data_IF_347677339686
#
_entry.id   IF_347677339686
#
_cell.length_a   1.000
_cell.length_b   1.000
_cell.length_c   1.000
_cell.angle_alpha   90.00
_cell.angle_beta   90.00
_cell.angle_gamma   90.00
#
_symmetry.space_group_name_H-M   'P 1'
#
loop_
_entity.id
_entity.type
_entity.pdbx_description
1 polymer ?
#
# COMPACT_ATOMS: atom_id res chain seq x y z
N UNK A 1 12.98 -9.29 15.84
CA UNK A 1 13.32 -7.19 15.97
C UNK A 1 14.52 -7.42 16.27
N UNK A 2 15.34 -8.03 16.90
CA UNK A 2 16.97 -8.00 16.75
C UNK A 2 17.49 -8.40 15.31
N UNK A 3 17.19 -9.97 14.64
CA UNK A 3 18.03 -9.98 13.78
C UNK A 3 17.62 -8.58 12.24
N UNK A 4 16.38 -7.97 12.65
CA UNK A 4 16.21 -6.95 11.23
C UNK A 4 17.19 -6.17 11.82
N UNK A 5 17.28 -5.59 12.75
CA UNK A 5 18.31 -4.37 13.22
C UNK A 5 19.67 -4.85 12.81
N UNK A 6 20.11 -6.53 12.98
CA UNK A 6 21.30 -6.71 12.59
C UNK A 6 21.66 -6.46 10.90
N UNK A 7 20.80 -7.03 10.51
CA UNK A 7 20.81 -6.97 8.75
C UNK A 7 21.00 -5.73 8.09
N UNK A 8 20.02 -4.60 8.74
CA UNK A 8 19.98 -2.90 8.79
C UNK A 8 20.99 -2.74 8.66
N UNK A 9 22.22 -2.45 10.14
CA UNK A 9 23.18 -2.13 10.62
C UNK A 9 24.15 -2.67 9.42
N UNK A 10 24.26 -4.21 9.24
CA UNK A 10 25.19 -4.36 8.48
C UNK A 10 25.12 -4.13 6.58
N UNK A 11 24.15 -3.47 6.23
CA UNK A 11 23.59 -3.18 5.51
C UNK A 11 25.04 -1.35 5.06
N UNK A 12 24.51 -0.72 6.12
CA UNK A 12 24.81 0.51 6.42
C UNK A 12 26.64 0.21 6.49
N UNK A 13 26.94 -0.27 7.01
CA UNK A 13 28.51 -1.11 7.00
C UNK A 13 29.13 -1.40 5.50
N UNK A 14 28.43 -2.24 4.44
CA UNK A 14 28.69 -2.44 3.62
C UNK A 14 28.63 -1.46 2.44
N UNK A 15 27.47 -0.06 2.51
CA UNK A 15 27.39 0.77 1.96
C UNK A 15 28.92 1.89 1.79
N UNK A 16 29.24 1.64 3.44
CA UNK A 16 30.31 2.65 3.75
C UNK A 16 31.37 2.19 2.74
N UNK A 17 31.79 0.64 2.74
CA UNK A 17 32.83 0.00 2.08
C UNK A 17 32.60 0.19 0.61
N UNK A 18 31.84 -0.01 -0.13
CA UNK A 18 31.14 0.32 -1.10
C UNK A 18 31.68 1.74 -1.61
N UNK A 19 31.69 2.83 -1.09
CA UNK A 19 31.86 4.20 -1.15
C UNK A 19 33.05 4.32 -0.98
N UNK A 20 34.19 4.13 0.10
CA UNK A 20 35.65 3.43 0.14
C UNK A 20 36.34 3.32 -1.07
N UNK A 21 35.83 2.02 -1.48
CA UNK A 21 36.54 1.29 -2.66
C UNK A 21 36.29 1.97 -4.34
N UNK A 22 34.78 2.54 -3.97
CA UNK A 22 34.70 3.53 -5.47
C UNK A 22 35.52 5.06 -5.62
N UNK A 23 35.61 5.45 -4.25
CA UNK A 23 36.77 6.64 -3.93
C UNK A 23 38.15 6.49 -4.54
N UNK A 24 38.68 4.84 -4.02
CA UNK A 24 40.07 4.86 -4.26
C UNK A 24 39.89 4.48 -6.02
N UNK A 25 38.49 3.93 -6.46
CA UNK A 25 38.61 4.01 -7.99
C UNK A 25 38.75 4.97 -8.88
N UNK A 26 37.96 6.12 -8.32
CA UNK A 26 38.29 7.39 -8.82
C UNK A 26 39.64 8.04 -9.06
N UNK A 27 40.18 7.70 -7.78
CA UNK A 27 41.72 8.43 -7.06
C UNK A 27 42.40 7.96 -8.46
N UNK A 28 41.84 6.42 -8.86
CA UNK A 28 43.28 5.80 -10.14
C UNK A 28 42.46 5.83 -10.83
N UNK A 29 41.28 6.48 -11.78
CA UNK A 29 40.43 6.77 -12.88
C UNK A 29 40.98 8.71 -13.16
N UNK A 30 41.29 8.95 -11.94
CA UNK A 30 41.45 10.78 -11.98
C UNK A 30 42.96 10.24 -12.49
N UNK A 31 44.08 9.73 -11.81
CA UNK A 31 45.41 9.50 -12.33
C UNK A 31 45.51 9.08 -14.00
N UNK A 32 44.71 7.99 -14.29
CA UNK A 32 44.67 7.32 -15.81
C UNK A 32 44.23 8.57 -16.51
N UNK A 33 43.76 9.62 -16.54
CA UNK A 33 43.71 11.19 -16.76
C UNK A 33 44.23 12.09 -17.35
N UNK A 34 45.56 11.55 -15.99
CA UNK A 34 46.29 12.75 -16.03
C UNK A 34 45.38 14.10 -15.47
N UNK A 35 44.52 14.10 -15.12
CA UNK A 35 43.71 14.98 -13.74
C UNK A 35 44.35 15.36 -12.39
N UNK A 36 45.20 14.47 -11.52
CA UNK A 36 45.84 14.51 -10.31
C UNK A 36 47.30 14.02 -10.89
N UNK A 37 47.94 14.78 -9.41
CA UNK A 37 49.41 14.22 -9.40
C UNK A 37 49.86 12.80 -9.20
N UNK A 38 50.45 11.81 -9.02
CA UNK A 38 50.68 10.84 -8.51
C UNK A 38 50.91 10.51 -6.98
N UNK A 39 51.79 11.35 -6.55
CA UNK A 39 51.94 12.15 -5.56
C UNK A 39 50.14 12.32 -4.14
N UNK A 40 49.53 12.89 -4.76
CA UNK A 40 48.33 13.42 -4.30
C UNK A 40 47.65 12.33 -4.15
N UNK A 41 47.51 11.13 -5.14
CA UNK A 41 46.74 10.38 -5.44
C UNK A 41 46.59 8.98 -4.77
N UNK A 42 48.25 8.64 -4.91
CA UNK A 42 48.61 7.59 -3.76
C UNK A 42 48.40 8.27 -2.23
N UNK A 43 48.92 9.46 -1.78
CA UNK A 43 48.55 9.47 -0.47
C UNK A 43 47.04 9.64 -0.08
N UNK A 44 46.20 10.21 -0.57
CA UNK A 44 44.56 9.68 -0.64
C UNK A 44 44.30 8.39 -0.53
N UNK A 45 44.59 8.11 -1.44
CA UNK A 45 44.52 6.20 -1.57
C UNK A 45 45.26 5.25 -0.06
N UNK A 46 46.38 5.31 0.55
CA UNK A 46 46.94 4.94 1.39
C UNK A 46 46.21 5.40 2.81
N UNK A 47 45.67 6.94 3.19
CA UNK A 47 44.47 7.09 3.52
C UNK A 47 43.52 6.65 3.91
N UNK A 48 43.11 6.01 2.74
CA UNK A 48 41.62 5.62 2.99
C UNK A 48 41.80 3.65 2.98
N UNK A 49 43.01 3.27 2.42
CA UNK A 49 43.40 1.65 3.10
C UNK A 49 43.16 1.34 4.61
N UNK A 50 43.69 1.97 5.18
CA UNK A 50 43.58 1.19 6.76
C UNK A 50 41.91 1.42 7.18
N UNK A 51 41.14 2.19 6.58
CA UNK A 51 39.61 2.30 7.50
C UNK A 51 39.36 1.37 6.53
N UNK A 52 39.34 0.91 5.57
CA UNK A 52 38.53 -0.04 4.88
C UNK A 52 39.05 -1.31 5.29
N UNK A 53 40.28 -1.57 5.71
CA UNK A 53 40.76 -2.80 6.49
C UNK A 53 39.84 -2.98 7.77
N UNK A 54 39.65 -1.87 8.53
CA UNK A 54 39.29 -1.71 9.80
C UNK A 54 37.36 -1.84 10.04
N UNK A 55 37.04 -1.35 8.81
CA UNK A 55 35.03 -1.66 8.63
C UNK A 55 35.28 -2.94 8.15
N UNK A 56 36.06 -3.87 7.23
CA UNK A 56 35.85 -4.94 6.49
C UNK A 56 35.55 -5.90 8.26
N UNK A 57 36.91 -5.80 8.81
CA UNK A 57 37.34 -6.41 10.07
C UNK A 57 36.12 -6.37 11.00
N UNK A 58 35.54 -5.22 11.38
CA UNK A 58 34.27 -4.88 12.27
C UNK A 58 33.54 -5.65 11.67
N UNK A 59 32.83 -5.08 10.40
CA UNK A 59 31.61 -5.98 10.03
C UNK A 59 32.06 -7.65 9.88
N UNK A 60 33.12 -8.43 10.14
CA UNK A 60 32.97 -9.75 9.90
C UNK A 60 33.05 -10.26 11.37
N UNK A 61 33.25 -9.47 12.16
CA UNK A 61 32.96 -9.89 14.23
C UNK A 61 31.84 -9.39 14.25
N UNK A 62 31.10 -8.40 13.67
CA UNK A 62 29.46 -8.28 13.53
C UNK A 62 29.14 -9.31 13.32
N UNK A 63 29.04 -9.74 12.24
CA UNK A 63 28.26 -11.09 11.53
C UNK A 63 28.58 -12.42 12.60
N UNK A 64 29.90 -12.94 13.08
CA UNK A 64 29.96 -13.85 14.21
C UNK A 64 28.77 -13.06 16.15
N UNK A 65 28.85 -11.99 16.29
CA UNK A 65 28.24 -11.73 17.72
C UNK A 65 27.01 -12.05 17.10
N UNK A 66 26.26 -11.33 15.48
CA UNK A 66 24.75 -11.57 15.66
C UNK A 66 24.35 -13.13 14.93
N UNK A 67 25.46 -14.12 15.44
CA UNK A 67 24.69 -15.15 14.78
C UNK A 67 24.56 -16.07 13.11
N UNK A 68 25.11 -14.89 12.64
CA UNK A 68 24.55 -14.42 10.62
C UNK A 68 25.95 -15.52 10.48
N UNK A 69 26.28 -16.85 10.80
CA UNK A 69 27.29 -17.73 10.37
C UNK A 69 27.70 -17.95 9.01
N UNK A 70 26.82 -17.69 7.98
CA UNK A 70 26.76 -18.04 6.55
C UNK A 70 27.56 -16.78 6.28
N UNK A 71 27.00 -15.08 6.61
CA UNK A 71 27.42 -14.33 6.22
C UNK A 71 28.95 -14.12 6.76
N UNK A 72 29.02 -14.19 7.65
CA UNK A 72 30.49 -14.80 7.81
C UNK A 72 31.34 -15.01 7.59
N UNK A 73 31.14 -16.39 6.76
CA UNK A 73 31.84 -17.53 6.24
C UNK A 73 32.17 -16.51 5.08
N UNK A 74 30.96 -15.88 4.27
CA UNK A 74 31.01 -15.19 3.25
C UNK A 74 32.17 -13.80 3.19
N UNK A 75 32.51 -13.68 4.32
CA UNK A 75 33.45 -12.48 4.06
C UNK A 75 34.50 -12.63 4.99
N UNK A 76 34.81 -13.96 5.19
CA UNK A 76 36.34 -14.41 5.69
C UNK A 76 37.56 -14.16 4.31
N UNK A 77 37.11 -14.73 3.54
CA UNK A 77 38.09 -14.44 2.23
C UNK A 77 38.61 -13.57 2.31
N UNK A 78 37.88 -12.26 1.93
CA UNK A 78 38.04 -11.11 1.96
C UNK A 78 38.88 -10.53 2.76
N UNK A 79 38.65 -10.32 4.38
CA UNK A 79 39.35 -10.43 5.20
C UNK A 79 40.47 -11.18 5.24
N UNK A 80 40.89 -12.49 5.37
CA UNK A 80 42.09 -12.56 5.14
C UNK A 80 43.09 -12.16 3.99
N UNK A 81 42.66 -12.28 2.86
CA UNK A 81 42.88 -11.43 1.83
C UNK A 81 43.64 -10.30 2.21
N UNK A 82 42.90 -9.25 2.85
CA UNK A 82 43.52 -7.66 3.29
C UNK A 82 44.49 -8.18 4.58
N UNK A 83 43.92 -9.42 5.59
CA UNK A 83 45.21 -9.52 5.98
C UNK A 83 46.35 -9.98 5.76
N UNK A 84 46.37 -10.35 4.99
CA UNK A 84 47.49 -11.18 4.29
C UNK A 84 48.45 -10.24 3.81
N UNK A 85 47.82 -9.00 3.23
CA UNK A 85 48.66 -7.87 2.24
C UNK A 85 48.83 -6.57 3.66
N UNK A 86 48.29 -7.02 4.46
CA UNK A 86 48.48 -5.77 5.20
C UNK A 86 49.98 -6.32 6.31
N UNK A 87 49.78 -8.06 6.47
CA UNK A 87 51.08 -8.85 6.88
C UNK A 87 52.36 -8.65 6.23
N UNK A 88 52.37 -8.97 4.30
CA UNK A 88 53.30 -8.85 3.63
C UNK A 88 53.53 -7.34 3.87
N UNK A 89 52.87 -6.22 4.12
CA UNK A 89 53.21 -4.80 4.41
C UNK A 89 53.39 -4.30 2.77
N UNK A 90 52.24 -5.09 1.75
CA UNK A 90 51.79 -4.78 0.77
C UNK A 90 50.61 -3.68 0.38
N UNK A 91 49.94 -2.90 1.26
CA UNK A 91 48.79 -2.39 1.55
C UNK A 91 49.09 -0.88 1.24
N UNK A 92 50.19 -0.75 0.82
CA UNK A 92 50.03 0.76 0.71
C UNK A 92 50.78 0.93 -0.99
N UNK A 93 50.51 1.88 -1.40
CA UNK A 93 50.55 2.10 -3.22
C UNK A 93 51.54 3.19 -2.99
N UNK A 94 52.84 2.56 -3.94
CA UNK A 94 53.96 3.38 -4.13
C UNK A 94 53.83 4.42 -5.36
N UNK A 95 54.39 5.58 -5.04
CA UNK A 95 54.45 6.95 -5.85
C UNK A 95 55.09 6.30 -7.24
N UNK A 96 56.16 5.81 -7.08
CA UNK A 96 57.25 5.44 -8.21
C UNK A 96 56.76 4.62 -9.24
N UNK A 97 55.71 3.59 -8.90
CA UNK A 97 55.22 2.60 -9.23
C UNK A 97 54.16 2.12 -9.64
N UNK A 98 53.14 3.36 -8.88
CA UNK A 98 51.81 3.39 -9.20
C UNK A 98 51.43 3.87 -11.03
N UNK A 99 52.02 4.46 -11.64
CA UNK A 99 51.35 4.17 -13.21
C UNK A 99 51.94 2.75 -13.54
N UNK A 100 52.87 1.94 -13.83
CA UNK A 100 53.14 0.64 -14.04
C UNK A 100 51.75 -0.53 -13.47
N UNK A 101 51.94 -0.05 -12.49
CA UNK A 101 50.88 -1.13 -11.88
C UNK A 101 49.34 -0.62 -11.82
N UNK A 102 48.84 0.58 -12.47
CA UNK A 102 47.69 1.06 -12.42
C UNK A 102 46.76 0.24 -12.98
N UNK A 103 46.55 -0.43 -14.13
CA UNK A 103 46.12 -1.82 -14.59
C UNK A 103 45.47 -2.50 -13.54
N UNK A 104 46.54 -2.90 -12.62
CA UNK A 104 46.04 -4.31 -11.86
C UNK A 104 45.62 -4.01 -10.81
N UNK A 105 45.99 -2.97 -9.94
CA UNK A 105 45.53 -2.00 -9.07
C UNK A 105 44.05 -1.86 -9.14
N UNK A 106 43.57 -1.53 -10.19
CA UNK A 106 42.25 -1.30 -11.07
C UNK A 106 41.38 -2.66 -10.74
N UNK A 107 42.13 -3.14 -11.45
CA UNK A 107 41.81 -4.97 -11.84
C UNK A 107 41.50 -5.01 -10.08
N UNK A 108 42.05 -5.22 -9.69
CA UNK A 108 42.58 -5.81 -7.76
C UNK A 108 40.94 -5.02 -7.36
N UNK A 109 40.83 -3.46 -7.01
CA UNK A 109 39.79 -3.11 -6.81
C UNK A 109 38.27 -2.78 -7.48
N UNK A 110 38.46 -3.62 -8.45
CA UNK A 110 37.07 -3.73 -8.76
C UNK A 110 36.32 -5.60 -8.30
N UNK A 111 37.63 -6.56 -8.48
CA UNK A 111 37.42 -7.49 -8.22
C UNK A 111 36.67 -6.87 -6.42
N UNK A 112 37.36 -6.69 -5.56
CA UNK A 112 37.25 -6.15 -4.42
C UNK A 112 35.33 -5.61 -4.31
N UNK A 113 35.35 -4.34 -5.12
CA UNK A 113 33.97 -4.07 -5.07
C UNK A 113 33.01 -5.03 -5.87
N UNK A 114 32.92 -5.64 -6.67
CA UNK A 114 32.11 -6.88 -6.93
C UNK A 114 31.85 -7.73 -5.63
N UNK A 115 32.69 -8.41 -5.17
CA UNK A 115 32.77 -9.14 -3.68
C UNK A 115 31.78 -8.35 -2.96
N UNK A 116 32.15 -7.16 -2.57
CA UNK A 116 31.48 -6.55 -1.62
C UNK A 116 29.77 -6.06 -2.48
N UNK A 117 29.79 -5.71 -3.53
CA UNK A 117 28.20 -6.08 -4.14
C UNK A 117 27.25 -6.92 -4.10
N UNK A 118 28.40 -8.29 -4.26
CA UNK A 118 27.40 -9.68 -4.13
C UNK A 118 26.59 -9.65 -2.79
N UNK A 119 27.99 -9.53 -1.49
CA UNK A 119 27.49 -9.47 -0.34
C UNK A 119 26.34 -8.26 0.09
N UNK A 120 26.42 -7.54 -0.82
CA UNK A 120 25.41 -6.31 -0.65
C UNK A 120 24.12 -6.84 -0.89
N UNK A 121 24.04 -7.43 -2.28
CA UNK A 121 22.72 -8.05 -2.65
C UNK A 121 22.11 -9.25 -1.67
N UNK A 122 23.22 -10.02 -0.92
CA UNK A 122 22.89 -11.91 -0.81
C UNK A 122 22.16 -10.99 0.73
N UNK A 123 22.70 -9.72 1.12
CA UNK A 123 22.02 -9.36 2.94
C UNK A 123 20.83 -8.94 2.72
N UNK A 124 20.42 -7.50 1.63
CA UNK A 124 18.84 -7.24 1.08
C UNK A 124 18.50 -8.54 1.24
N UNK A 125 18.59 -9.86 0.24
CA UNK A 125 17.63 -10.93 -0.03
C UNK A 125 17.73 -11.47 1.35
N UNK A 126 18.46 -11.67 2.55
CA UNK A 126 18.38 -12.48 3.85
C UNK A 126 17.55 -11.26 4.63
N UNK A 127 17.87 -10.07 4.55
CA UNK A 127 16.57 -9.21 5.10
C UNK A 127 15.16 -9.21 4.32
N UNK A 128 15.12 -9.70 3.22
CA UNK A 128 13.70 -9.36 2.69
C UNK A 128 13.20 -10.88 3.16
N UNK A 129 13.67 -11.73 3.07
CA UNK A 129 13.14 -13.00 3.45
C UNK A 129 12.81 -13.05 5.13
N UNK A 130 13.33 -12.51 6.06
CA UNK A 130 13.24 -12.24 7.12
C UNK A 130 11.89 -11.22 7.47
N UNK A 131 11.84 -10.23 6.53
CA UNK A 131 10.90 -9.06 6.83
C UNK A 131 9.61 -10.09 6.22
N UNK A 132 9.56 -10.92 5.13
CA UNK A 132 8.82 -12.39 4.63
C UNK A 132 7.93 -12.93 5.62
N UNK A 133 9.51 -13.46 6.21
CA UNK A 133 8.61 -14.55 7.35
C UNK A 133 7.76 -14.07 8.53
N UNK A 134 8.57 -12.67 9.15
CA UNK A 134 7.92 -12.11 9.92
C UNK A 134 6.39 -11.96 10.07
N UNK A 135 6.03 -11.36 8.64
CA UNK A 135 4.92 -11.56 7.58
C UNK A 135 3.55 -12.34 7.68
N UNK A 136 4.61 -13.86 7.54
CA UNK A 136 3.67 -15.08 7.99
C UNK A 136 3.36 -15.31 9.47
N UNK A 137 2.71 -15.62 10.24
CA UNK A 137 2.68 -16.54 11.38
C UNK A 137 3.52 -18.23 11.32
N UNK A 138 4.63 -17.81 12.02
CA UNK A 138 5.11 -19.47 11.94
C UNK A 138 4.02 -20.58 12.18
N UNK A 139 4.01 -20.95 11.45
CA UNK A 139 3.80 -22.50 11.69
C UNK A 139 4.82 -23.40 12.37
N UNK A 140 3.84 -23.41 13.46
CA UNK A 140 5.08 -24.56 14.37
C UNK A 140 5.23 -25.54 13.81
N UNK A 141 6.46 -26.38 13.52
CA UNK A 141 6.25 -27.85 13.33
C UNK A 141 6.13 -28.52 14.37
N UNK A 142 5.23 -29.63 13.90
CA UNK A 142 5.33 -31.35 14.11
C UNK A 142 6.35 -31.55 15.44
N UNK A 143 5.55 -31.96 16.83
CA UNK A 143 5.80 -32.72 17.59
C UNK A 143 6.02 -31.58 18.71
N UNK A 144 4.72 -31.15 19.28
CA UNK A 144 4.46 -31.24 20.79
C UNK A 144 2.92 -30.65 21.11
N UNK A 145 2.37 -31.44 21.30
CA UNK A 145 0.97 -31.72 21.84
C UNK A 145 0.75 -31.53 23.32
N UNK A 146 0.31 -30.01 23.36
CA UNK A 146 -0.32 -29.34 24.60
C UNK A 146 -0.66 -28.08 24.32
N UNK A 147 -2.06 -28.60 24.78
CA UNK A 147 -3.40 -27.50 24.65
C UNK A 147 -2.60 -26.44 25.50
N UNK A 148 -2.40 -25.38 24.70
CA UNK A 148 -2.03 -23.86 24.96
C UNK A 148 -3.39 -23.55 25.62
N UNK A 149 -3.71 -22.86 27.09
CA UNK A 149 -5.16 -22.60 27.08
C UNK A 149 -4.89 -20.77 26.98
N UNK A 150 -5.66 -20.56 25.72
CA UNK A 150 -6.25 -19.23 25.15
C UNK A 150 -6.47 -17.83 26.40
N UNK A 151 -7.06 -18.74 27.86
CA UNK A 151 -6.94 -17.64 28.48
C UNK A 151 -5.71 -16.96 28.65
N UNK A 152 -4.85 -17.82 29.19
CA UNK A 152 -3.74 -17.23 30.07
C UNK A 152 -3.03 -16.43 28.54
N UNK A 153 -3.11 -16.82 28.02
CA UNK A 153 -2.38 -15.38 26.60
C UNK A 153 -3.18 -14.29 26.80
N UNK A 154 -4.37 -14.45 27.14
CA UNK A 154 -5.46 -13.40 26.74
C UNK A 154 -5.26 -12.20 27.55
N UNK A 155 -5.58 -12.72 29.15
CA UNK A 155 -5.43 -12.16 30.59
C UNK A 155 -3.82 -11.36 30.45
N UNK A 156 -2.82 -12.47 30.12
CA UNK A 156 -1.77 -11.96 29.80
C UNK A 156 -1.36 -10.39 29.31
N UNK A 157 -2.33 -10.31 28.26
CA UNK A 157 -2.48 -8.90 27.21
C UNK A 157 -3.08 -8.09 27.57
N UNK A 158 -3.99 -8.41 28.29
CA UNK A 158 -4.51 -7.47 29.13
C UNK A 158 -4.02 -6.65 30.53
N UNK A 159 -3.65 -7.39 30.96
CA UNK A 159 -2.63 -6.83 31.97
C UNK A 159 -1.62 -5.99 31.70
N UNK A 160 -0.20 -6.63 30.82
CA UNK A 160 0.52 -5.50 30.07
C UNK A 160 -0.03 -4.09 29.39
N UNK A 161 -1.57 -4.39 28.69
CA UNK A 161 -1.89 -3.04 28.17
C UNK A 161 -2.45 -2.25 29.60
N UNK A 162 -3.10 -2.69 30.91
CA UNK A 162 -2.71 -1.86 31.85
C UNK A 162 -1.95 -1.15 32.66
N UNK A 163 -0.61 -1.56 32.44
CA UNK A 163 0.42 -1.23 32.92
C UNK A 163 1.31 -0.27 32.20
N UNK A 164 1.07 -0.01 30.73
CA UNK A 164 1.74 0.45 30.11
C UNK A 164 0.78 2.51 30.37
N UNK A 165 1.10 2.86 31.49
CA UNK A 165 0.99 4.56 31.66
C UNK A 165 1.86 5.45 31.00
N UNK A 166 1.50 6.86 30.72
CA UNK A 166 2.26 7.70 30.61
C UNK A 166 2.79 8.06 28.95
N UNK A 167 1.78 7.52 27.96
CA UNK A 167 1.84 8.06 26.13
C UNK A 167 0.23 8.53 26.08
N UNK A 168 0.73 9.93 25.02
CA UNK A 168 -0.27 10.54 24.47
C UNK A 168 -1.48 9.41 23.66
N UNK A 169 -2.84 8.99 24.49
CA UNK A 169 -3.21 8.69 23.45
C UNK A 169 -3.66 8.46 22.00
N UNK A 170 -2.48 7.45 21.55
CA UNK A 170 -2.98 7.00 20.48
C UNK A 170 -4.02 5.62 20.27
N UNK A 171 -5.08 5.98 19.54
CA UNK A 171 -6.21 5.24 19.95
C UNK A 171 -5.42 3.95 18.85
N UNK A 172 -4.39 2.88 19.18
CA UNK A 172 -4.38 1.93 18.17
C UNK A 172 -5.87 1.49 17.66
N UNK A 173 -6.14 1.71 16.72
CA UNK A 173 -6.25 0.65 15.87
C UNK A 173 -6.44 -0.87 16.02
N UNK A 174 -7.39 -1.43 17.13
CA UNK A 174 -6.86 -2.48 17.23
C UNK A 174 -7.95 -3.27 15.64
N UNK A 175 -6.56 -3.34 14.41
CA UNK A 175 -6.61 -4.17 13.46
C UNK A 175 -7.54 -5.48 13.90
N UNK A 176 -8.65 -5.50 14.12
CA UNK A 176 -9.38 -6.91 14.11
C UNK A 176 -8.41 -7.97 13.55
N UNK A 177 -8.48 -8.89 13.73
CA UNK A 177 -8.03 -9.95 13.19
C UNK A 177 -9.16 -10.30 11.72
N UNK A 178 -8.97 -10.15 10.66
CA UNK A 178 -10.06 -9.95 9.65
C UNK A 178 -11.12 -11.22 9.62
N UNK A 179 -12.04 -11.45 10.20
CA UNK A 179 -12.92 -12.25 10.44
C UNK A 179 -12.91 -12.75 8.73
N UNK A 180 -12.68 -13.90 9.00
CA UNK A 180 -12.29 -14.54 7.18
C UNK A 180 -13.92 -14.57 6.00
N UNK A 181 -13.62 -13.97 5.41
CA UNK A 181 -14.93 -14.01 4.72
C UNK A 181 -15.69 -15.37 4.59
N UNK A 182 -17.17 -15.03 4.89
CA UNK A 182 -18.01 -16.33 5.41
C UNK A 182 -18.05 -16.67 3.99
N UNK A 183 -18.36 -18.44 3.97
CA UNK A 183 -18.85 -19.00 3.05
C UNK A 183 -20.48 -19.39 3.31
N UNK A 184 -21.32 -19.01 1.69
CA UNK A 184 -22.54 -19.51 1.65
C UNK A 184 -22.55 -20.36 0.72
N UNK A 185 -23.38 -21.46 0.72
CA UNK A 185 -23.84 -22.30 -0.07
C UNK A 185 -24.79 -21.46 -1.21
N UNK A 186 -24.56 -21.82 -2.65
CA UNK A 186 -24.95 -20.59 -3.36
C UNK A 186 -25.59 -21.72 -4.86
N UNK A 187 -26.54 -22.04 -5.30
CA UNK A 187 -27.10 -22.58 -6.18
C UNK A 187 -27.03 -21.74 -8.10
N UNK A 188 -25.97 -22.66 -8.63
CA UNK A 188 -25.78 -21.86 -9.87
C UNK A 188 -27.44 -22.62 -10.54
N UNK A 189 -28.06 -20.79 -11.53
CA UNK A 189 -29.11 -21.26 -11.91
C UNK A 189 -29.15 -22.71 -13.13
N UNK A 190 -28.32 -22.79 -13.63
CA UNK A 190 -27.92 -23.12 -14.97
C UNK A 190 -27.64 -24.61 -14.75
N UNK A 191 -26.15 -24.78 -13.64
CA UNK A 191 -25.87 -26.33 -13.58
C UNK A 191 -26.91 -27.14 -12.19
N UNK A 192 -27.74 -26.27 -11.20
CA UNK A 192 -28.59 -26.84 -10.26
C UNK A 192 -27.86 -27.47 -9.32
N UNK A 193 -26.29 -27.22 -9.45
CA UNK A 193 -25.51 -27.81 -8.43
C UNK A 193 -25.44 -26.71 -6.93
N UNK A 194 -24.82 -27.24 -5.97
CA UNK A 194 -24.39 -26.26 -4.98
C UNK A 194 -22.80 -26.17 -4.54
N UNK A 195 -22.68 -24.70 -4.64
CA UNK A 195 -21.44 -24.44 -4.64
C UNK A 195 -21.14 -23.42 -3.77
N UNK A 196 -20.00 -24.29 -2.50
CA UNK A 196 -19.70 -23.06 -1.42
C UNK A 196 -19.02 -22.02 -1.72
N UNK A 197 -19.17 -20.12 -2.07
CA UNK A 197 -18.57 -19.53 -2.39
C UNK A 197 -18.77 -18.62 -1.32
N UNK A 198 -17.84 -17.30 -1.56
CA UNK A 198 -17.80 -15.97 -0.61
C UNK A 198 -18.98 -15.71 -0.96
N UNK A 199 -19.13 -14.68 0.39
CA UNK A 199 -20.83 -14.15 0.67
C UNK A 199 -20.26 -12.91 -0.43
N UNK A 200 -19.35 -12.27 -1.04
CA UNK A 200 -19.02 -11.41 -1.89
C UNK A 200 -19.45 -11.78 -3.20
N UNK A 201 -18.72 -13.03 -2.98
CA UNK A 201 -18.82 -13.51 -4.82
C UNK A 201 -20.95 -13.80 -5.02
N UNK A 202 -21.22 -14.12 -3.97
CA UNK A 202 -22.92 -14.73 -4.26
C UNK A 202 -23.74 -13.39 -4.15
N UNK A 203 -23.38 -12.41 -3.56
CA UNK A 203 -23.51 -11.32 -3.82
C UNK A 203 -23.45 -10.36 -5.01
N UNK A 204 -22.49 -10.58 -5.72
CA UNK A 204 -22.02 -9.84 -6.98
C UNK A 204 -22.76 -10.70 -8.14
N UNK A 205 -23.40 -11.97 -8.02
CA UNK A 205 -24.20 -12.90 -8.93
C UNK A 205 -25.75 -12.25 -8.67
N UNK A 206 -25.81 -11.96 -7.46
CA UNK A 206 -26.90 -11.26 -7.10
C UNK A 206 -27.19 -9.22 -7.89
N UNK A 207 -26.06 -9.27 -7.96
CA UNK A 207 -26.01 -7.70 -8.83
C UNK A 207 -25.85 -6.74 -7.96
N UNK A 208 -24.95 -7.49 -6.23
CA UNK A 208 -25.12 -6.29 -5.01
C UNK A 208 -23.79 -6.06 -5.34
N UNK A 209 -23.45 -4.82 -5.49
CA UNK A 209 -22.09 -4.12 -4.90
C UNK A 209 -21.63 -3.48 -3.88
N UNK A 210 -20.79 -3.51 -3.07
CA UNK A 210 -20.64 -2.93 -1.75
C UNK A 210 -19.45 -2.17 -1.96
N UNK A 211 -19.71 -0.88 -1.71
CA UNK A 211 -18.60 -0.07 -1.31
C UNK A 211 -17.94 0.26 -0.13
N UNK A 212 -17.36 -0.07 0.94
CA UNK A 212 -17.29 -0.02 2.27
C UNK A 212 -16.13 0.67 2.58
N UNK A 213 -14.95 0.61 1.71
CA UNK A 213 -13.75 0.98 1.76
C UNK A 213 -13.10 1.82 1.38
N UNK A 214 -12.23 3.10 0.95
CA UNK A 214 -11.96 3.69 0.64
C UNK A 214 -11.68 3.25 -1.52
N UNK A 215 -12.03 4.91 -1.99
CA UNK A 215 -12.23 4.14 -3.54
C UNK A 215 -10.65 4.83 -3.84
N UNK A 216 -9.90 3.44 -3.98
CA UNK A 216 -8.13 3.60 -4.57
C UNK A 216 -8.34 2.78 -6.04
N UNK A 217 -7.29 3.14 -6.69
CA UNK A 217 -7.00 2.80 -8.20
C UNK A 217 -7.75 1.27 -8.56
N UNK A 218 -6.85 0.76 -7.49
CA UNK A 218 -6.93 -1.11 -7.72
C UNK A 218 -8.61 -1.13 -7.55
N UNK A 219 -9.19 -0.57 -6.76
CA UNK A 219 -10.26 -0.97 -6.07
C UNK A 219 -11.58 -0.60 -6.92
N UNK A 220 -11.30 0.48 -7.45
CA UNK A 220 -12.23 0.88 -8.46
C UNK A 220 -12.02 0.39 -9.71
N UNK A 221 -10.80 0.16 -10.00
CA UNK A 221 -10.84 -1.32 -11.39
C UNK A 221 -11.12 -2.57 -10.82
N UNK A 222 -11.47 -2.86 -9.93
CA UNK A 222 -12.10 -4.10 -9.52
C UNK A 222 -13.88 -3.48 -9.86
N UNK A 223 -14.18 -2.61 -9.22
CA UNK A 223 -15.56 -2.21 -9.50
C UNK A 223 -15.99 -2.05 -10.74
N UNK A 224 -15.22 -1.16 -11.30
CA UNK A 224 -15.22 -0.89 -13.07
C UNK A 224 -15.22 -2.45 -13.75
N UNK A 225 -14.31 -3.30 -13.71
CA UNK A 225 -15.09 -5.01 -14.04
C UNK A 225 -15.92 -5.38 -13.80
N UNK A 226 -16.46 -5.35 -12.56
CA UNK A 226 -17.71 -5.96 -12.64
C UNK A 226 -18.40 -5.61 -12.67
N UNK A 227 -19.06 -4.11 -13.23
CA UNK A 227 -19.77 -3.49 -13.19
C UNK A 227 -20.04 -3.81 -14.95
N UNK A 228 -18.93 -3.80 -15.38
CA UNK A 228 -18.94 -4.22 -17.03
C UNK A 228 -19.40 -5.53 -17.32
N UNK A 229 -18.81 -6.78 -16.52
CA UNK A 229 -19.35 -8.13 -16.86
C UNK A 229 -20.80 -8.17 -16.14
N UNK A 230 -21.35 -7.54 -15.50
CA UNK A 230 -22.55 -7.77 -14.99
C UNK A 230 -23.85 -7.01 -15.51
N UNK A 231 -23.19 -6.51 -16.91
CA UNK A 231 -24.03 -5.58 -17.83
C UNK A 231 -24.22 -6.26 -18.99
N UNK A 232 -23.12 -7.19 -19.10
CA UNK A 232 -22.87 -8.41 -20.60
C UNK A 232 -23.38 -9.23 -20.18
N UNK A 233 -23.96 -9.86 -18.75
CA UNK A 233 -24.45 -10.46 -18.46
C UNK A 233 -26.00 -10.97 -18.85
N UNK A 234 -26.44 -9.51 -18.64
CA UNK A 234 -28.11 -8.87 -18.56
C UNK A 234 -28.26 -7.78 -18.20
N UNK A 235 -28.28 -6.71 -19.48
CA UNK A 235 -28.58 -5.35 -19.64
C UNK A 235 -29.73 -4.81 -19.45
N UNK A 236 -30.50 -5.65 -19.13
CA UNK A 236 -31.92 -5.43 -18.36
C UNK A 236 -32.37 -5.09 -16.55
N UNK A 237 -31.63 -5.92 -16.18
CA UNK A 237 -31.66 -6.10 -14.89
C UNK A 237 -30.53 -5.09 -14.00
N UNK A 238 -31.51 -4.17 -12.76
CA UNK A 238 -30.72 -3.54 -12.15
C UNK A 238 -29.63 -3.90 -11.47
N UNK A 239 -28.41 -3.04 -11.30
CA UNK A 239 -27.27 -3.10 -10.61
C UNK A 239 -27.22 -2.59 -8.72
N UNK A 240 -26.94 -2.83 -8.26
CA UNK A 240 -27.60 -2.12 -6.97
C UNK A 240 -26.52 -2.16 -6.20
N UNK A 241 -25.72 -0.57 -5.97
CA UNK A 241 -24.45 -0.05 -5.34
C UNK A 241 -24.64 0.38 -3.90
N UNK A 242 -24.23 -0.67 -2.98
CA UNK A 242 -24.39 -0.12 -1.23
C UNK A 242 -23.13 0.80 -1.33
N UNK A 243 -23.24 1.70 -0.90
CA UNK A 243 -22.50 2.96 0.01
C UNK A 243 -22.13 3.38 1.16
N UNK A 244 -20.89 3.19 1.92
CA UNK A 244 -20.63 3.39 3.17
C UNK A 244 -19.21 3.14 3.19
N UNK A 245 -19.10 5.11 2.95
CA UNK A 245 -17.65 5.33 2.88
C UNK A 245 -17.58 6.93 2.58
N UNK A 246 -16.43 7.17 3.23
CA UNK A 246 -16.13 8.57 2.66
C UNK A 246 -15.32 8.96 1.49
N UNK A 247 -15.87 8.18 0.19
CA UNK A 247 -15.67 7.98 -0.91
C UNK A 247 -13.54 7.50 -1.28
N UNK A 248 -13.20 8.27 -1.73
CA UNK A 248 -11.88 8.26 -1.90
C UNK A 248 -11.21 9.19 -2.70
N UNK A 249 -10.03 8.57 -3.83
CA UNK A 249 -9.89 9.26 -5.39
C UNK A 249 -10.36 9.72 -6.10
N UNK A 250 -10.06 11.17 -6.33
CA UNK A 250 -11.03 11.76 -7.49
C UNK A 250 -11.29 11.15 -8.59
N UNK A 251 -9.95 11.10 -9.14
CA UNK A 251 -10.16 9.95 -10.84
C UNK A 251 -10.40 8.53 -10.50
N UNK A 252 -10.42 7.54 -9.50
CA UNK A 252 -11.20 6.67 -9.51
C UNK A 252 -12.23 6.45 -9.07
N UNK A 253 -12.84 7.46 -8.57
CA UNK A 253 -14.03 7.70 -8.58
C UNK A 253 -14.97 8.28 -9.60
N UNK A 254 -14.68 9.19 -10.38
CA UNK A 254 -15.31 9.50 -11.63
C UNK A 254 -15.09 8.23 -12.56
N UNK A 255 -13.96 7.71 -12.30
CA UNK A 255 -13.92 6.80 -13.28
C UNK A 255 -15.01 5.62 -13.02
N UNK A 256 -15.78 5.14 -11.99
CA UNK A 256 -16.96 4.68 -11.47
C UNK A 256 -18.05 5.45 -12.35
N UNK A 257 -18.35 6.42 -11.89
CA UNK A 257 -19.18 7.61 -12.46
C UNK A 257 -19.77 7.49 -13.75
N UNK A 258 -18.50 7.40 -14.78
CA UNK A 258 -18.67 7.52 -16.07
C UNK A 258 -18.64 6.04 -16.70
N UNK A 259 -18.17 5.39 -16.15
CA UNK A 259 -19.07 3.85 -16.11
C UNK A 259 -20.30 3.44 -15.66
N UNK A 260 -21.12 4.11 -14.54
CA UNK A 260 -22.48 4.10 -14.36
C UNK A 260 -23.59 4.74 -15.26
N UNK A 261 -22.65 5.75 -15.85
CA UNK A 261 -23.84 6.71 -17.29
C UNK A 261 -23.45 5.25 -18.41
N UNK A 262 -22.48 4.80 -18.61
CA UNK A 262 -22.04 4.05 -19.83
C UNK A 262 -22.94 2.85 -19.69
N UNK A 263 -23.63 2.06 -19.08
CA UNK A 263 -24.14 1.04 -19.06
C UNK A 263 -25.51 1.07 -19.10
N UNK A 264 -26.09 0.13 -19.55
CA UNK A 264 -27.28 0.08 -20.23
C UNK A 264 -28.13 -0.29 -19.30
N UNK A 265 -27.56 -1.24 -18.42
CA UNK A 265 -27.84 -1.92 -16.85
C UNK A 265 -28.44 -0.53 -16.30
N UNK A 266 -29.51 -0.61 -15.33
CA UNK A 266 -29.62 1.17 -14.33
C UNK A 266 -29.02 0.71 -13.53
N UNK A 267 -28.47 1.78 -12.78
CA UNK A 267 -28.02 1.64 -11.32
C UNK A 267 -28.34 2.91 -10.46
N UNK A 268 -28.83 1.42 -9.05
CA UNK A 268 -29.76 1.65 -8.10
C UNK A 268 -28.78 2.15 -7.03
N UNK A 269 -28.21 3.46 -6.08
CA UNK A 269 -27.31 3.50 -4.99
C UNK A 269 -27.97 3.33 -3.67
N UNK A 270 -27.93 3.14 -2.87
CA UNK A 270 -27.80 2.60 -1.39
C UNK A 270 -26.54 3.23 -0.12
N UNK A 271 -27.14 4.25 -0.05
CA UNK A 271 -26.12 4.56 1.26
C UNK A 271 -26.55 4.16 2.76
N UNK A 272 -25.57 3.37 2.90
CA UNK A 272 -25.94 2.20 4.31
C UNK A 272 -24.64 2.86 5.21
N UNK A 273 -25.34 4.18 6.32
CA UNK A 273 -24.73 4.51 7.17
C UNK A 273 -23.98 6.02 6.98
N UNK A 274 -22.90 5.96 5.99
CA UNK A 274 -22.33 7.41 5.41
C UNK A 274 -21.78 7.30 4.49
N UNK A 275 -22.03 8.25 3.78
CA UNK A 275 -21.54 8.89 2.12
C UNK A 275 -21.28 10.11 2.17
N UNK A 276 -19.84 10.31 2.63
CA UNK A 276 -19.12 11.69 2.29
C UNK A 276 -18.78 11.38 1.08
N UNK A 277 -18.31 13.17 0.54
CA UNK A 277 -17.58 13.36 -0.34
C UNK A 277 -17.99 12.96 -1.64
N UNK A 278 -17.10 12.32 -2.57
CA UNK A 278 -17.40 11.49 -3.11
C UNK A 278 -18.28 10.40 -3.54
N UNK A 279 -18.34 9.69 -2.41
CA UNK A 279 -19.20 8.68 -2.23
C UNK A 279 -20.79 9.35 -1.96
N UNK A 280 -20.64 10.39 -1.43
CA UNK A 280 -22.14 11.05 -1.57
C UNK A 280 -22.28 11.74 -2.87
N UNK A 281 -21.71 11.76 -4.09
CA UNK A 281 -21.49 12.08 -5.46
C UNK A 281 -22.29 10.65 -6.00
N UNK A 282 -21.50 9.63 -5.69
CA UNK A 282 -21.51 8.40 -6.34
C UNK A 282 -23.55 8.23 -6.43
N UNK A 283 -23.92 8.45 -4.77
CA UNK A 283 -24.95 8.20 -4.60
C UNK A 283 -25.74 9.22 -5.16
N UNK A 284 -25.95 10.59 -5.09
CA UNK A 284 -26.73 11.18 -6.30
C UNK A 284 -26.36 10.63 -7.62
N UNK A 285 -25.58 10.35 -8.06
CA UNK A 285 -25.62 9.70 -9.79
C UNK A 285 -26.02 8.76 -9.73
N UNK A 286 -26.77 7.97 -8.69
CA UNK A 286 -27.69 6.84 -9.42
C UNK A 286 -29.13 7.23 -9.88
N UNK A 287 -29.17 6.39 -10.56
CA UNK A 287 -30.87 6.40 -11.68
C UNK A 287 -31.67 6.95 -10.72
N UNK A 288 -32.40 7.95 -11.35
CA UNK A 288 -33.79 8.70 -10.86
C UNK A 288 -34.82 7.67 -10.62
N UNK A 289 -35.14 7.73 -9.03
CA UNK A 289 -36.23 7.56 -8.46
C UNK A 289 -36.02 5.87 -7.80
N UNK A 290 -34.77 5.67 -8.33
CA UNK A 290 -34.09 4.24 -7.62
C UNK A 290 -32.70 4.75 -6.63
N UNK A 291 -32.80 6.03 -6.00
CA UNK A 291 -31.54 7.02 -4.80
C UNK A 291 -31.73 6.36 -3.79
N UNK A 292 -31.22 5.37 -3.18
CA UNK A 292 -32.21 5.20 -1.24
C UNK A 292 -31.30 5.43 -0.39
N UNK A 293 -31.81 5.61 0.99
CA UNK A 293 -31.13 5.46 2.09
C UNK A 293 -31.51 5.32 3.01
N UNK A 294 -30.69 4.84 3.95
CA UNK A 294 -31.42 4.20 5.64
C UNK A 294 -32.01 5.65 6.29
N UNK A 295 -32.70 5.70 6.82
CA UNK A 295 -33.15 6.96 8.17
C UNK A 295 -32.15 7.61 8.77
N UNK A 296 -30.98 6.56 9.26
CA UNK A 296 -29.84 7.26 9.51
C UNK A 296 -28.66 7.50 9.28
N UNK A 297 -28.86 7.53 7.69
CA UNK A 297 -27.55 7.51 7.33
C UNK A 297 -26.94 8.81 7.44
N UNK A 298 -25.72 8.95 7.18
CA UNK A 298 -25.05 10.44 6.99
C UNK A 298 -24.97 10.69 5.46
N UNK A 299 -25.17 12.23 5.29
CA UNK A 299 -25.00 12.54 3.78
C UNK A 299 -23.87 13.49 4.00
N UNK A 300 -22.81 13.65 3.62
CA UNK A 300 -21.74 14.75 3.35
C UNK A 300 -21.38 15.27 2.03
N UNK A 301 -21.37 16.61 1.45
CA UNK A 301 -20.47 16.79 0.10
C UNK A 301 -19.49 18.37 0.85
N UNK A 302 -18.73 17.78 -0.14
CA UNK A 302 -17.71 19.30 -0.19
C UNK A 302 -17.08 19.61 -1.22
N UNK A 303 -16.22 20.65 -1.61
CA UNK A 303 -15.58 20.81 -2.91
C UNK A 303 -14.41 20.15 -2.35
N UNK A 304 -14.13 19.16 -3.91
CA UNK A 304 -12.78 18.58 -4.20
C UNK A 304 -11.88 19.39 -3.88
N UNK A 305 -10.90 18.50 -3.11
CA UNK A 305 -9.62 19.37 -2.65
C UNK A 305 -8.54 18.56 -3.23
N UNK A 306 -7.06 19.84 -3.63
CA UNK A 306 -5.91 19.32 -4.09
C UNK A 306 -5.03 20.09 -3.96
N UNK A 307 -3.68 19.58 -3.92
CA UNK A 307 -2.39 20.63 -3.53
C UNK A 307 -1.47 20.24 -4.78
N UNK A 308 -0.84 21.96 -5.13
CA UNK A 308 -0.12 21.90 -6.03
C UNK A 308 1.15 22.64 -5.18
N UNK A 309 2.17 21.90 -5.70
CA UNK A 309 3.61 22.29 -5.82
C UNK A 309 4.43 22.46 -6.74
N UNK A 310 5.26 23.52 -7.33
CA UNK A 310 6.18 23.74 -8.15
C UNK A 310 6.26 25.05 -8.59
N UNK A 311 6.69 25.31 -10.11
CA UNK A 311 6.94 26.46 -10.89
C UNK A 311 5.23 27.22 -10.84
N UNK A 312 5.41 28.65 -11.14
CA UNK A 312 4.20 29.37 -10.67
C UNK A 312 3.23 28.66 -11.79
N UNK A 313 3.74 28.23 -13.38
CA UNK A 313 2.62 28.27 -13.99
C UNK A 313 2.08 26.53 -14.29
N UNK A 314 2.84 25.83 -13.56
CA UNK A 314 2.57 24.58 -12.67
C UNK A 314 1.32 24.08 -11.61
N UNK A 315 1.62 25.51 -10.64
CA UNK A 315 0.73 25.27 -9.51
C UNK A 315 -0.60 26.27 -10.68
N UNK A 316 -0.59 26.96 -11.71
CA UNK A 316 -1.76 28.05 -12.11
C UNK A 316 -2.44 26.36 -13.00
N UNK A 317 -2.08 26.02 -13.81
CA UNK A 317 -2.26 25.10 -14.71
C UNK A 317 -2.50 24.29 -13.57
N UNK A 318 -2.82 23.40 -12.57
CA UNK A 318 -3.17 22.55 -11.73
C UNK A 318 -4.26 22.68 -10.87
N UNK A 319 -4.42 24.18 -10.40
CA UNK A 319 -5.21 24.86 -9.68
C UNK A 319 -6.44 25.20 -10.61
N UNK A 320 -6.22 25.39 -12.03
CA UNK A 320 -7.17 25.51 -13.03
C UNK A 320 -7.68 24.59 -13.28
N UNK A 321 -7.01 23.18 -13.47
CA UNK A 321 -7.82 22.22 -13.86
C UNK A 321 -8.66 21.44 -12.69
N UNK A 322 -8.34 21.72 -11.16
CA UNK A 322 -9.31 21.57 -9.93
C UNK A 322 -10.57 22.31 -9.97
N UNK A 323 -10.04 23.42 -10.37
CA UNK A 323 -11.82 24.48 -10.90
C UNK A 323 -12.35 23.55 -12.16
N UNK A 324 -12.02 23.44 -12.66
CA UNK A 324 -12.72 22.42 -13.83
C UNK A 324 -13.33 21.04 -13.71
N UNK A 325 -12.35 20.41 -12.71
CA UNK A 325 -13.66 19.04 -12.02
C UNK A 325 -14.64 19.67 -11.26
N UNK A 326 -14.29 20.58 -10.26
CA UNK A 326 -15.28 21.29 -9.17
C UNK A 326 -16.27 21.64 -9.94
N UNK A 327 -16.04 22.52 -10.74
CA UNK A 327 -17.48 22.93 -11.65
C UNK A 327 -18.43 21.66 -12.70
N UNK A 328 -17.42 20.97 -12.79
CA UNK A 328 -17.76 19.77 -13.89
C UNK A 328 -18.79 18.79 -12.68
N UNK A 329 -18.65 18.31 -11.55
CA UNK A 329 -19.42 18.07 -10.11
C UNK A 329 -20.45 18.78 -9.78
N UNK A 330 -20.35 20.20 -9.59
CA UNK A 330 -21.54 20.73 -9.13
C UNK A 330 -22.83 20.93 -10.00
N UNK A 331 -21.89 20.83 -11.71
CA UNK A 331 -23.48 21.18 -12.92
C UNK A 331 -24.13 19.62 -12.78
N UNK A 332 -23.01 18.87 -12.94
CA UNK A 332 -23.81 17.12 -12.53
C UNK A 332 -24.45 16.75 -11.00
N UNK A 333 -24.38 17.54 -10.33
CA UNK A 333 -25.05 17.25 -9.09
C UNK A 333 -26.13 18.41 -9.31
N UNK A 334 -26.06 19.30 -9.85
CA UNK A 334 -27.38 20.07 -9.95
C UNK A 334 -28.42 19.80 -10.83
N UNK A 335 -28.00 18.48 -11.96
CA UNK A 335 -28.25 17.59 -12.89
C UNK A 335 -29.34 16.83 -12.23
N UNK A 336 -28.61 16.62 -11.46
CA UNK A 336 -29.12 15.10 -10.49
C UNK A 336 -30.44 15.76 -9.06
N UNK A 337 -29.89 16.33 -9.04
CA UNK A 337 -30.78 17.31 -7.19
C UNK A 337 -32.05 17.77 -8.15
N UNK A 338 -31.72 18.18 -9.30
CA UNK A 338 -32.72 19.51 -9.95
C UNK A 338 -32.55 20.43 -9.02
N UNK A 339 -31.53 21.27 -8.13
CA UNK A 339 -31.16 22.27 -7.51
C UNK A 339 -30.42 23.41 -7.93
N UNK A 340 -30.67 24.35 -8.79
CA UNK A 340 -29.77 25.51 -9.15
C UNK A 340 -28.35 25.42 -9.04
N UNK A 341 -27.39 25.54 -10.00
CA UNK A 341 -26.05 25.70 -9.85
C UNK A 341 -25.39 25.86 -8.60
N UNK A 342 -25.79 27.78 -8.64
CA UNK A 342 -25.48 28.79 -7.78
C UNK A 342 -25.93 27.99 -6.43
N UNK A 343 -26.71 27.60 -6.34
CA UNK A 343 -27.16 27.36 -4.50
C UNK A 343 -26.23 26.25 -4.04
N UNK A 344 -26.06 25.01 -5.17
CA UNK A 344 -25.03 24.21 -4.83
C UNK A 344 -23.36 24.58 -4.64
N UNK A 345 -23.16 25.51 -5.87
CA UNK A 345 -21.61 26.65 -5.35
C UNK A 345 -21.46 27.08 -3.95
N UNK A 346 -22.69 27.76 -3.56
CA UNK A 346 -22.54 28.18 -1.89
C UNK A 346 -22.66 26.88 -1.14
N UNK A 347 -23.62 26.32 -1.27
CA UNK A 347 -23.75 25.08 0.11
C UNK A 347 -22.43 24.49 -0.35
N UNK A 348 -21.88 23.94 -0.87
CA UNK A 348 -20.50 22.92 -1.34
C UNK A 348 -19.30 23.79 -1.41
N UNK A 349 -19.61 25.03 -0.88
CA UNK A 349 -18.15 26.13 -0.76
C UNK A 349 -17.54 25.27 0.80
N UNK A 350 -18.35 24.76 1.70
CA UNK A 350 -17.66 23.64 2.54
C UNK A 350 -18.51 22.86 2.89
N UNK A 351 -18.05 22.09 3.81
CA UNK A 351 -18.99 20.61 4.28
C UNK A 351 -19.87 21.13 4.49
N UNK A 352 -21.43 20.57 3.85
CA UNK A 352 -22.73 20.32 3.99
C UNK A 352 -22.77 19.19 4.19
N UNK A 353 -23.13 18.65 5.31
CA UNK A 353 -24.18 17.84 6.05
C UNK A 353 -25.68 17.69 5.91
N UNK A 354 -26.20 16.17 5.61
CA UNK A 354 -27.71 16.33 5.53
C UNK A 354 -28.10 14.46 6.40
N UNK A 355 -29.18 14.65 6.88
CA UNK A 355 -29.84 13.73 7.88
C UNK A 355 -30.39 13.12 6.21
N UNK A 356 -31.29 12.26 6.67
CA UNK A 356 -31.43 11.21 5.36
C UNK A 356 -32.76 11.90 4.65
N UNK A 357 -33.88 12.50 5.94
CA UNK A 357 -34.72 13.47 5.32
C UNK A 357 -34.57 14.56 4.55
N UNK A 358 -33.21 15.68 5.27
CA UNK A 358 -32.26 16.74 4.39
C UNK A 358 -32.14 16.31 2.83
N UNK A 359 -31.83 14.95 2.82
CA UNK A 359 -30.96 14.33 1.71
C UNK A 359 -31.86 14.26 0.64
N UNK A 360 -33.22 13.67 0.66
CA UNK A 360 -34.30 13.58 0.28
C UNK A 360 -34.91 14.85 -0.16
N UNK A 361 -35.19 15.57 0.21
CA UNK A 361 -35.65 17.36 0.31
C UNK A 361 -34.74 18.02 -0.61
N UNK A 362 -33.78 17.72 -0.23
CA UNK A 362 -32.17 18.17 -1.41
C UNK A 362 -32.00 18.04 -2.64
N UNK A 363 -32.68 16.46 -2.64
CA UNK A 363 -33.01 15.71 -3.82
C UNK A 363 -31.49 14.86 -4.52
N UNK A 364 -30.70 14.60 -3.11
CA UNK A 364 -29.69 13.51 -3.17
C UNK A 364 -30.60 12.34 -3.57
N UNK A 365 -30.92 11.88 -2.91
CA UNK A 365 -32.08 10.65 -2.63
C UNK A 365 -33.36 10.82 -2.93
N UNK A 366 -34.22 9.88 -3.55
CA UNK A 366 -35.23 9.47 -4.05
C UNK A 366 -36.47 9.23 -2.74
N UNK A 367 -35.91 8.23 -1.99
CA UNK A 367 -36.46 7.58 -0.87
C UNK A 367 -35.92 7.15 0.10
N UNK A 368 -36.38 6.70 1.25
CA UNK A 368 -36.08 6.66 2.67
C UNK A 368 -36.69 5.09 2.71
N UNK A 369 -35.72 4.03 3.03
CA UNK A 369 -36.00 2.75 3.11
C UNK A 369 -35.00 2.04 3.87
N UNK A 370 -35.61 0.95 4.74
CA UNK A 370 -35.52 0.28 5.76
C UNK A 370 -35.11 -1.25 5.06
N UNK A 371 -34.15 -2.17 5.04
CA UNK A 371 -34.42 -3.63 4.54
C UNK A 371 -35.65 -3.97 5.34
N UNK A 372 -36.21 -5.14 4.14
CA UNK A 372 -38.02 -5.41 5.16
C UNK A 372 -37.29 -6.38 6.18
N UNK A 373 -38.02 -6.59 6.98
CA UNK A 373 -37.78 -6.84 8.14
C UNK A 373 -38.56 -8.65 7.65
N UNK A 374 -37.45 -9.41 7.63
CA UNK A 374 -37.98 -10.80 7.20
C UNK A 374 -39.13 -11.12 8.38
N UNK A 375 -40.21 -11.44 7.84
CA UNK A 375 -41.42 -11.67 8.80
C UNK A 375 -41.16 -13.52 9.74
N UNK A 376 -41.47 -13.73 10.84
CA UNK A 376 -40.67 -14.77 11.52
C UNK A 376 -41.37 -15.41 10.83
N UNK A 377 -42.59 -15.45 10.55
CA UNK A 377 -43.82 -16.97 9.91
C UNK A 377 -43.46 -16.47 8.00
N UNK A 378 -42.72 -15.79 7.91
CA UNK A 378 -42.73 -15.72 5.91
C UNK A 378 -42.44 -17.56 5.67
N UNK A 379 -42.48 -17.62 5.02
CA UNK A 379 -42.15 -18.80 4.14
C UNK A 379 -41.22 -18.44 3.29
N UNK A 380 -40.04 -19.47 3.92
CA UNK A 380 -38.64 -19.80 2.88
C UNK A 380 -39.08 -19.28 1.33
N UNK A 381 -38.25 -18.55 0.97
CA UNK A 381 -38.68 -18.15 -0.20
C UNK A 381 -38.03 -19.23 -1.33
N UNK A 382 -39.04 -19.85 -2.22
CA UNK A 382 -38.60 -20.66 -3.47
C UNK A 382 -36.99 -20.13 -3.95
N UNK A 383 -36.17 -20.85 -3.97
CA UNK A 383 -34.89 -20.61 -4.16
C UNK A 383 -34.43 -20.19 -5.61
N UNK A 384 -35.54 -19.75 -6.17
CA UNK A 384 -35.36 -19.05 -7.91
C UNK A 384 -35.63 -17.62 -8.04
N UNK A 385 -36.21 -17.00 -6.60
CA UNK A 385 -36.67 -15.70 -6.43
C UNK A 385 -34.62 -14.64 -5.98
N UNK A 386 -34.22 -14.38 -7.03
CA UNK A 386 -32.83 -13.32 -6.95
C UNK A 386 -33.47 -12.33 -5.78
N UNK A 387 -32.94 -11.37 -5.37
CA UNK A 387 -33.34 -10.14 -5.18
C UNK A 387 -33.70 -8.76 -5.99
N UNK A 388 -34.73 -9.41 -6.48
CA UNK A 388 -35.13 -8.86 -7.64
C UNK A 388 -36.04 -7.31 -6.97
#
# INVERSE_FOLDING_TARGET
>A
MGDIWAWLISFFFLIALVGIIVYQLVCLADLEFDYINPYDSAARINYVVLPEFIVQGVLCVFYLFTGHWFMAILCLPYMYYNFQLYSKRQHLVDVTEIFNLLNWEKKKRLFKLAYIILNLFLTIFCCSIKLYSGLKPQSSSFLTNGYQNLNKEFYGRIHKSLQSGTGKASRSRVKMMPIGTPRVPYRNREEGTWQWVDIWNALYRERVIFIGQNIDEEFSNQILATMLYLDTLDDSRRIYMYLNGPGGDLTPSLAIYDTMKSLKSPVGTHCVGLAYNLAGFLLAAGEKGQRFAMPLSRIALTSPAGAARGQADDIQNEAKELSRIRDYLFNELAKNTGQPVETIFKDLSRVKRFNAEEAMEYGLIDKIVRPPRIKADAPRQDETSGLG
#
